data_IF_044638589498
#
_entry.id   IF_044638589498
#
_cell.length_a   1.000
_cell.length_b   1.000
_cell.length_c   1.000
_cell.angle_alpha   90.00
_cell.angle_beta   90.00
_cell.angle_gamma   90.00
#
_symmetry.space_group_name_H-M   'P 1'
#
loop_
_entity.id
_entity.type
_entity.pdbx_description
1 polymer ?
#
# COMPACT_ATOMS: atom_id res chain seq x y z
N UNK A 1 19.23 -9.51 -11.65
CA UNK A 1 18.90 -9.55 -10.09
C UNK A 1 17.71 -10.76 -10.42
N UNK A 2 17.54 -11.61 -9.58
CA UNK A 2 16.59 -12.62 -9.91
C UNK A 2 15.39 -11.54 -9.18
N UNK A 3 14.20 -12.19 -10.26
CA UNK A 3 13.01 -11.96 -10.13
C UNK A 3 12.16 -11.26 -8.62
N UNK A 4 12.85 -12.48 -7.42
CA UNK A 4 12.46 -12.16 -6.24
C UNK A 4 13.28 -11.23 -5.86
N UNK A 5 14.29 -10.92 -5.94
CA UNK A 5 15.19 -9.63 -5.59
C UNK A 5 14.73 -8.56 -6.08
N UNK A 6 14.18 -8.42 -6.87
CA UNK A 6 13.44 -7.34 -7.68
C UNK A 6 12.20 -6.76 -6.63
N UNK A 7 11.58 -8.24 -6.56
CA UNK A 7 10.48 -8.33 -5.81
C UNK A 7 10.20 -7.59 -4.18
N UNK A 8 11.66 -7.88 -3.36
CA UNK A 8 11.62 -7.50 -2.25
C UNK A 8 12.33 -6.37 -2.54
N UNK A 9 13.00 -5.63 -3.32
CA UNK A 9 13.79 -4.32 -3.78
C UNK A 9 12.35 -3.06 -3.53
N UNK A 10 11.19 -3.72 -4.32
CA UNK A 10 10.17 -2.94 -3.99
C UNK A 10 9.39 -3.07 -3.00
N UNK A 11 8.96 -4.34 -2.71
CA UNK A 11 8.38 -4.29 -1.35
C UNK A 11 9.21 -3.17 -0.43
N UNK A 12 10.36 -3.36 0.07
CA UNK A 12 11.02 -2.66 0.52
C UNK A 12 10.79 -1.25 0.58
N UNK A 13 10.60 -0.74 -0.77
CA UNK A 13 10.98 0.63 -1.12
C UNK A 13 9.38 1.16 -1.10
N UNK A 14 8.23 0.34 -1.39
CA UNK A 14 6.94 0.56 -0.99
C UNK A 14 7.29 0.65 0.65
N UNK A 15 7.31 -0.13 1.39
CA UNK A 15 6.87 0.31 3.23
C UNK A 15 7.73 1.64 3.28
N UNK A 16 8.98 2.02 2.46
CA UNK A 16 9.60 3.33 2.87
C UNK A 16 9.28 4.31 2.48
N UNK A 17 8.09 4.20 1.39
CA UNK A 17 7.18 5.42 0.95
C UNK A 17 5.86 5.61 1.80
N UNK A 18 5.00 4.31 1.88
CA UNK A 18 3.78 4.27 2.48
C UNK A 18 3.60 4.48 3.82
N UNK A 19 4.28 4.08 4.58
CA UNK A 19 4.23 3.67 6.00
C UNK A 19 4.59 5.63 6.30
N UNK A 20 5.54 5.96 6.22
CA UNK A 20 5.75 7.68 6.02
C UNK A 20 4.21 8.61 5.87
N UNK A 21 4.18 8.24 4.56
CA UNK A 21 2.29 8.76 4.18
C UNK A 21 1.12 8.49 5.04
N UNK A 22 1.35 7.08 5.61
CA UNK A 22 0.09 6.53 6.56
C UNK A 22 -0.10 7.48 7.77
N UNK A 23 1.20 7.77 8.35
CA UNK A 23 1.48 8.51 9.44
C UNK A 23 0.91 9.64 9.29
N UNK A 24 1.82 10.32 8.11
CA UNK A 24 1.49 11.65 8.17
C UNK A 24 0.00 12.24 7.88
N UNK A 25 -1.16 11.54 7.07
CA UNK A 25 -1.95 11.04 7.19
C UNK A 25 -2.59 11.11 8.59
N UNK A 26 -2.46 10.28 9.07
CA UNK A 26 -2.91 10.04 10.55
C UNK A 26 -3.28 10.62 11.56
N UNK A 27 -2.05 11.17 11.55
CA UNK A 27 -1.64 12.35 12.49
C UNK A 27 -1.64 13.47 12.26
N UNK A 28 -1.39 14.09 11.07
CA UNK A 28 -1.72 15.75 10.63
C UNK A 28 -2.82 15.99 10.07
N UNK A 29 -2.90 15.15 9.14
CA UNK A 29 -4.74 15.29 8.23
C UNK A 29 -5.95 15.22 9.15
N UNK A 30 -5.73 13.62 9.53
CA UNK A 30 -7.17 13.29 9.86
C UNK A 30 -7.02 13.76 11.99
N UNK A 31 -5.81 14.19 12.39
CA UNK A 31 -5.24 14.40 13.67
C UNK A 31 -6.02 13.68 14.48
N UNK A 32 -5.54 12.49 14.42
CA UNK A 32 -6.32 11.11 15.20
C UNK A 32 -4.59 10.68 16.26
N UNK A 33 -4.66 11.03 17.53
CA UNK A 33 -3.89 10.96 18.23
C UNK A 33 -3.68 9.90 18.78
N UNK A 34 -4.97 9.24 19.02
CA UNK A 34 -4.95 8.19 20.12
C UNK A 34 -4.80 6.61 19.70
N UNK A 35 -4.50 6.65 17.83
CA UNK A 35 -4.02 5.47 17.71
C UNK A 35 -2.62 5.33 17.88
N UNK A 36 -1.54 4.00 18.72
CA UNK A 36 -0.12 4.04 18.73
C UNK A 36 0.38 4.04 17.58
N UNK A 37 1.97 4.13 17.81
CA UNK A 37 2.89 4.55 16.31
C UNK A 37 3.25 3.44 15.46
N UNK A 38 3.15 2.50 16.45
CA UNK A 38 4.14 0.85 16.73
C UNK A 38 2.47 0.39 15.97
N UNK A 39 1.59 0.48 15.99
CA UNK A 39 0.51 -0.01 15.14
C UNK A 39 0.04 0.68 14.09
N UNK A 40 0.45 1.59 13.52
CA UNK A 40 0.26 2.35 12.16
C UNK A 40 0.96 1.74 11.37
N UNK A 41 2.47 1.73 11.57
CA UNK A 41 3.44 0.98 11.28
C UNK A 41 3.43 -1.09 10.94
N UNK A 42 2.98 -0.98 12.15
CA UNK A 42 2.80 -2.51 11.99
C UNK A 42 1.72 -2.73 11.16
N UNK A 43 0.30 -2.35 11.36
CA UNK A 43 -0.35 -2.44 10.09
C UNK A 43 -0.15 -2.04 8.48
N UNK A 44 0.49 -0.92 8.50
CA UNK A 44 1.11 -0.71 7.45
C UNK A 44 2.02 -1.34 6.60
N UNK A 45 2.81 -1.85 7.19
CA UNK A 45 4.10 -2.87 6.35
C UNK A 45 2.97 -4.03 6.34
N UNK A 46 2.24 -4.50 7.14
CA UNK A 46 1.39 -5.73 7.23
C UNK A 46 1.02 -5.73 5.33
N UNK A 47 -0.35 -4.54 5.71
CA UNK A 47 -1.17 -4.08 4.37
C UNK A 47 -0.46 -4.34 3.14
N UNK A 48 1.16 -3.61 2.89
CA UNK A 48 1.67 -3.75 1.99
C UNK A 48 2.08 -5.60 1.67
N UNK A 49 2.88 -6.30 2.51
CA UNK A 49 3.37 -7.34 2.82
C UNK A 49 2.14 -8.26 2.28
N UNK A 50 1.04 -8.23 2.41
CA UNK A 50 -0.31 -8.95 1.85
C UNK A 50 -0.42 -8.78 0.60
N UNK A 51 -0.67 -7.06 0.26
CA UNK A 51 -1.06 -6.99 -1.28
C UNK A 51 0.23 -7.30 -2.39
N UNK A 52 1.34 -6.80 -2.16
CA UNK A 52 2.23 -6.77 -3.08
C UNK A 52 2.48 -8.28 -3.53
N UNK A 53 2.66 -9.14 -2.75
CA UNK A 53 2.92 -10.50 -3.29
C UNK A 53 1.92 -10.85 -4.21
N UNK A 54 0.52 -10.71 -3.87
CA UNK A 54 -0.73 -11.24 -4.68
C UNK A 54 -0.39 -10.35 -6.27
N UNK A 55 0.10 -9.08 -6.33
CA UNK A 55 0.02 -7.90 -7.57
C UNK A 55 1.39 -8.49 -8.28
N UNK A 56 2.35 -9.15 -7.45
CA UNK A 56 3.55 -9.98 -8.20
C UNK A 56 3.84 -10.99 -8.96
N UNK A 57 3.17 -11.82 -7.90
CA UNK A 57 3.36 -13.33 -8.01
C UNK A 57 1.60 -14.24 -8.51
N UNK A 58 0.84 -13.47 -8.21
CA UNK A 58 -0.73 -14.19 -8.73
C UNK A 58 -1.08 -13.75 -9.49
N UNK A 59 -1.15 -12.20 -9.66
CA UNK A 59 -1.95 -11.64 -10.62
C UNK A 59 -1.71 -11.57 -12.35
N UNK A 60 -0.33 -11.85 -12.70
CA UNK A 60 0.25 -11.55 -13.74
C UNK A 60 0.09 -12.63 -15.11
N UNK A 61 -0.68 -13.55 -14.69
CA UNK A 61 -0.75 -14.69 -15.51
C UNK A 61 -2.66 -14.78 -15.72
N UNK A 62 -3.29 -13.45 -15.31
CA UNK A 62 -4.68 -13.34 -15.45
C UNK A 62 -5.20 -12.51 -16.02
N UNK A 63 -4.36 -11.13 -16.24
CA UNK A 63 -4.56 -10.38 -16.74
C UNK A 63 -3.30 -9.82 -17.71
N UNK A 64 -4.19 -9.35 -18.41
CA UNK A 64 -3.29 -8.71 -19.87
C UNK A 64 -2.35 -7.56 -19.59
N UNK A 65 -1.15 -7.64 -20.01
CA UNK A 65 0.00 -6.36 -19.98
C UNK A 65 -0.53 -5.15 -19.87
N UNK A 66 -1.46 -5.02 -20.94
CA UNK A 66 -2.22 -3.70 -20.97
C UNK A 66 -2.85 -3.10 -19.95
N UNK A 67 -3.49 -4.01 -19.27
CA UNK A 67 -4.35 -3.63 -18.56
C UNK A 67 -4.35 -3.75 -17.10
N UNK A 68 -2.94 -4.68 -17.15
CA UNK A 68 -1.90 -4.94 -15.51
C UNK A 68 -2.22 -3.86 -14.98
N UNK A 69 -1.54 -2.67 -14.88
CA UNK A 69 -1.36 -1.42 -14.05
C UNK A 69 -2.76 -0.63 -13.77
N UNK A 70 -3.57 -0.47 -14.04
CA UNK A 70 -4.88 -0.57 -13.98
C UNK A 70 -5.40 -1.06 -13.08
N UNK A 71 -5.59 -2.53 -13.26
CA UNK A 71 -5.98 -3.69 -12.36
C UNK A 71 -5.34 -3.84 -11.30
N UNK A 72 -4.26 -3.68 -11.52
CA UNK A 72 -3.36 -4.16 -10.22
C UNK A 72 -3.59 -3.02 -9.09
N UNK A 73 -3.20 -1.72 -9.61
CA UNK A 73 -3.01 -0.68 -8.70
C UNK A 73 -4.62 -0.46 -7.85
N UNK A 74 -5.89 -0.76 -9.03
CA UNK A 74 -7.36 -0.79 -7.93
C UNK A 74 -7.48 -1.71 -7.06
N UNK A 75 -6.88 -3.27 -7.55
CA UNK A 75 -6.72 -4.16 -6.61
C UNK A 75 -6.20 -3.74 -5.37
N UNK A 76 -5.19 -3.61 -5.51
CA UNK A 76 -4.24 -3.29 -3.98
C UNK A 76 -5.05 -2.04 -3.27
N UNK A 77 -5.14 -1.08 -3.94
CA UNK A 77 -6.22 -0.03 -3.59
C UNK A 77 -7.53 -0.09 -2.64
N UNK A 78 -8.23 -0.85 -3.06
CA UNK A 78 -9.02 -1.62 -2.69
C UNK A 78 -8.94 -2.89 -1.30
N UNK A 79 -8.14 -3.56 -1.30
CA UNK A 79 -7.60 -4.35 -0.38
C UNK A 79 -6.75 -3.84 0.82
N UNK A 80 -6.41 -2.71 0.25
CA UNK A 80 -5.23 -1.72 1.81
C UNK A 80 -6.45 -0.56 2.28
N UNK A 81 -7.16 -0.11 1.38
CA UNK A 81 -8.90 0.48 1.89
C UNK A 81 -9.29 -0.49 2.78
N UNK A 82 -9.74 -2.16 2.80
CA UNK A 82 -10.14 -3.08 3.71
C UNK A 82 -9.63 -3.32 4.77
N UNK A 83 -7.64 -3.27 4.34
CA UNK A 83 -7.39 -3.96 5.92
C UNK A 83 -6.92 -2.58 6.98
N UNK A 84 -6.83 -1.33 6.34
CA UNK A 84 -6.76 -0.19 7.20
C UNK A 84 -8.07 -0.04 7.71
N UNK A 85 -9.44 0.11 7.22
CA UNK A 85 -10.49 -0.24 7.73
C UNK A 85 -10.68 -1.71 8.80
N UNK A 86 -10.43 -2.61 8.49
CA UNK A 86 -11.06 -3.41 9.60
C UNK A 86 -9.58 -3.80 10.64
N UNK A 87 -8.45 -3.30 10.33
CA UNK A 87 -7.47 -4.04 11.32
C UNK A 87 -6.91 -2.55 12.14
N UNK A 88 -6.61 -1.23 11.29
CA UNK A 88 -6.77 -0.09 12.10
C UNK A 88 -7.41 0.70 12.46
N UNK A 89 -9.24 0.31 12.39
CA UNK A 89 -10.16 0.42 13.13
C UNK A 89 -10.65 1.87 12.44
N UNK A 90 -10.39 2.43 11.05
CA UNK A 90 -10.11 3.66 10.28
C UNK A 90 -11.83 3.87 10.25
N UNK A 91 -12.03 5.01 10.16
CA UNK A 91 -13.52 4.95 9.50
C UNK A 91 -13.82 4.41 7.70
N UNK A 92 -14.36 4.01 7.31
CA UNK A 92 -14.02 3.56 5.43
C UNK A 92 -14.21 5.03 5.48
N UNK A 93 -14.44 6.52 5.11
CA UNK A 93 -13.87 7.34 4.44
C UNK A 93 -12.34 7.36 4.43
N UNK A 94 -11.78 7.32 5.72
CA UNK A 94 -10.30 7.58 6.15
C UNK A 94 -9.69 6.32 5.67
N UNK A 95 -10.29 5.40 5.81
CA UNK A 95 -9.58 4.64 4.87
C UNK A 95 -9.17 4.24 3.86
N UNK A 96 -10.32 4.47 2.71
CA UNK A 96 -10.22 4.86 1.45
C UNK A 96 -9.05 6.03 1.10
N UNK A 97 -9.25 7.03 1.64
CA UNK A 97 -8.42 8.05 1.47
C UNK A 97 -6.78 7.96 1.83
N UNK A 98 -6.95 7.40 2.77
CA UNK A 98 -5.11 6.81 3.30
C UNK A 98 -4.43 5.71 2.15
N UNK A 99 -5.37 4.80 1.55
CA UNK A 99 -4.52 3.69 0.86
C UNK A 99 -4.61 4.53 -0.58
N UNK A 100 -5.48 5.33 -1.13
CA UNK A 100 -5.44 6.13 -2.53
C UNK A 100 -4.16 6.82 -2.06
N UNK A 101 -3.57 7.43 -0.88
CA UNK A 101 -2.61 8.31 -1.17
C UNK A 101 -1.15 7.16 -1.23
N UNK A 102 -1.45 6.74 -0.29
CA UNK A 102 -0.65 5.24 -0.04
C UNK A 102 0.07 5.00 -1.58
N UNK A 103 -0.77 4.19 -2.20
CA UNK A 103 -0.62 3.51 -3.25
C UNK A 103 -0.20 4.65 -4.63
N UNK A 104 -0.85 5.97 -4.49
CA UNK A 104 -0.56 6.50 -5.71
C UNK A 104 0.67 7.39 -5.19
N UNK A 105 1.36 7.57 -4.13
CA UNK A 105 2.29 7.95 -3.62
C UNK A 105 3.58 6.75 -3.98
N UNK A 106 3.38 5.52 -3.30
CA UNK A 106 4.34 4.36 -4.02
C UNK A 106 4.07 4.05 -5.68
N UNK A 107 3.03 3.88 -5.97
CA UNK A 107 3.62 3.98 -8.00
C UNK A 107 3.89 5.28 -8.42
N UNK A 108 3.82 6.42 -8.33
CA UNK A 108 4.17 7.73 -9.05
C UNK A 108 6.06 7.70 -8.61
N UNK A 109 6.53 7.02 -7.76
CA UNK A 109 8.16 7.07 -7.23
C UNK A 109 8.41 5.74 -7.50
N UNK A 110 7.53 4.56 -7.67
CA UNK A 110 7.63 3.30 -8.44
C UNK A 110 8.26 3.73 -9.85
N UNK A 111 7.52 4.39 -10.64
CA UNK A 111 7.76 4.96 -11.93
C UNK A 111 9.09 5.82 -11.95
N UNK A 112 9.23 6.06 -10.82
CA UNK A 112 10.53 6.92 -11.30
C UNK A 112 12.01 6.33 -10.99
N UNK A 113 12.04 5.61 -9.86
CA UNK A 113 12.83 3.95 -9.34
C UNK A 113 13.20 2.88 -9.64
N UNK A 114 12.23 2.69 -10.38
CA UNK A 114 12.16 1.24 -11.12
C UNK A 114 11.78 0.75 -12.47
#
# INVERSE_FOLDING_TARGET
MLYETRFLLALITTWVIEIPVLIVLIRFVFRNKTLPLARIIGIGALCTALTLPYLWFVLPPYVDAAYYPLIGEMLVFLMEALILYRLLGLSGRVAITCSFFMNAASFLLGLYLL
#
